data_IF_547957038348
#
_entry.id   IF_547957038348
#
_cell.length_a   1.000
_cell.length_b   1.000
_cell.length_c   1.000
_cell.angle_alpha   90.00
_cell.angle_beta   90.00
_cell.angle_gamma   90.00
#
_symmetry.space_group_name_H-M   'P 1'
#
loop_
_entity.id
_entity.type
_entity.pdbx_description
1 polymer ?
#
# COMPACT_ATOMS: atom_id res chain seq x y z
N UNK A 1 22.92 27.59 4.94
CA UNK A 1 22.15 26.00 5.31
C UNK A 1 21.41 25.15 3.99
N UNK A 2 21.56 24.04 3.15
CA UNK A 2 21.31 23.35 2.37
C UNK A 2 19.60 23.84 2.49
N UNK A 3 18.69 24.40 1.40
CA UNK A 3 17.51 23.58 1.68
C UNK A 3 17.57 22.51 1.26
N UNK A 4 16.31 21.85 2.18
CA UNK A 4 16.39 20.18 1.65
C UNK A 4 15.70 19.96 0.45
N UNK A 5 15.82 19.17 -0.35
CA UNK A 5 15.16 18.89 -2.11
C UNK A 5 13.89 17.90 -1.18
N UNK A 6 12.64 18.54 -1.84
CA UNK A 6 11.31 18.29 -1.77
C UNK A 6 11.20 16.61 -1.94
N UNK A 7 11.07 15.79 -1.56
CA UNK A 7 10.57 14.26 -1.75
C UNK A 7 9.52 14.42 -2.98
N UNK A 8 9.66 12.99 -3.68
CA UNK A 8 9.05 12.79 -4.63
C UNK A 8 8.31 11.92 -4.88
N UNK A 9 6.51 11.89 -5.11
CA UNK A 9 5.59 11.12 -5.03
C UNK A 9 5.52 10.22 -6.11
N UNK A 10 5.32 8.98 -6.77
CA UNK A 10 5.33 8.17 -7.51
C UNK A 10 4.54 7.35 -7.38
N UNK A 11 3.81 7.10 -8.33
CA UNK A 11 3.37 5.12 -8.63
C UNK A 11 4.05 4.22 -8.27
N UNK A 12 4.31 3.37 -7.74
CA UNK A 12 5.12 2.05 -7.47
C UNK A 12 5.33 1.13 -8.58
N UNK A 13 6.30 0.96 -9.29
CA UNK A 13 5.88 -0.51 -10.40
C UNK A 13 6.35 -1.45 -9.58
N UNK A 14 6.56 -2.76 -9.88
CA UNK A 14 6.48 -3.61 -9.94
C UNK A 14 8.52 -4.09 -9.49
N UNK A 15 9.28 -3.57 -10.21
CA UNK A 15 10.73 -3.36 -9.92
C UNK A 15 10.79 -3.02 -8.54
N UNK A 16 10.03 -2.09 -7.52
CA UNK A 16 10.02 -1.47 -6.46
C UNK A 16 9.36 -2.27 -5.43
N UNK A 17 9.11 -3.67 -5.40
CA UNK A 17 8.25 -4.93 -4.70
C UNK A 17 9.36 -5.01 -3.73
N UNK A 18 10.62 -5.29 -3.88
CA UNK A 18 11.68 -6.18 -2.96
C UNK A 18 11.72 -4.87 -1.68
N UNK A 19 11.85 -3.82 -2.06
CA UNK A 19 12.02 -2.32 -1.43
C UNK A 19 10.98 -2.29 -0.58
N UNK A 20 9.34 -2.30 -1.72
CA UNK A 20 8.44 -2.16 -0.75
C UNK A 20 8.02 -3.09 0.34
N UNK A 21 8.47 -4.54 0.09
CA UNK A 21 8.44 -5.55 1.29
C UNK A 21 9.20 -5.52 2.94
N UNK A 22 10.36 -4.68 2.04
CA UNK A 22 11.54 -4.77 3.09
C UNK A 22 11.50 -3.22 4.07
N UNK A 23 10.58 -2.31 3.20
CA UNK A 23 10.21 -1.37 4.10
C UNK A 23 9.11 -2.13 5.13
N UNK A 24 8.00 -2.48 4.64
CA UNK A 24 6.95 -3.08 5.55
C UNK A 24 7.27 -4.06 6.53
N UNK A 25 8.20 -4.95 6.27
CA UNK A 25 8.61 -5.98 7.32
C UNK A 25 9.48 -5.28 8.68
N UNK A 26 10.49 -3.92 8.24
CA UNK A 26 11.02 -2.98 8.61
C UNK A 26 9.95 -1.78 9.64
N UNK A 27 9.05 -1.29 9.34
CA UNK A 27 8.11 -0.77 9.90
C UNK A 27 6.97 -1.34 10.50
N UNK A 28 6.39 -2.36 9.82
CA UNK A 28 5.43 -3.45 11.34
C UNK A 28 6.07 -4.44 11.57
N UNK A 29 7.24 -3.84 13.09
CA UNK A 29 7.53 -5.00 13.92
C UNK A 29 7.20 -5.19 14.77
N UNK A 30 6.19 -4.54 15.09
CA UNK A 30 5.75 -4.70 17.09
C UNK A 30 4.81 -5.99 17.11
N UNK A 31 5.05 -6.84 18.54
CA UNK A 31 4.48 -7.99 18.74
C UNK A 31 3.52 -8.55 17.73
N UNK A 32 2.28 -7.84 18.05
CA UNK A 32 0.82 -7.52 17.29
C UNK A 32 1.51 -7.74 16.09
N UNK A 33 1.72 -7.64 15.02
CA UNK A 33 2.35 -7.05 13.74
C UNK A 33 3.09 -8.34 13.40
N UNK A 34 3.97 -8.89 13.96
CA UNK A 34 5.51 -9.78 13.86
C UNK A 34 4.38 -11.21 14.50
N UNK A 35 3.50 -11.28 15.30
CA UNK A 35 2.39 -12.37 15.09
C UNK A 35 1.92 -12.82 13.88
N UNK A 36 1.05 -12.00 12.89
CA UNK A 36 0.44 -12.02 12.19
C UNK A 36 1.51 -12.05 10.73
N UNK A 37 2.17 -11.44 10.69
CA UNK A 37 3.07 -11.56 9.61
C UNK A 37 4.85 -11.64 9.99
N UNK A 38 4.85 -12.91 10.14
CA UNK A 38 6.15 -13.16 11.22
C UNK A 38 7.02 -12.76 9.68
N UNK A 39 8.75 -12.28 10.06
CA UNK A 39 9.89 -11.55 9.30
C UNK A 39 10.53 -13.51 9.34
N UNK A 40 9.78 -14.38 8.10
CA UNK A 40 10.04 -15.70 8.06
C UNK A 40 10.51 -15.07 6.36
N UNK A 41 11.03 -15.91 5.10
CA UNK A 41 11.36 -15.88 4.20
C UNK A 41 10.43 -16.17 3.39
N UNK A 42 9.37 -17.26 3.65
CA UNK A 42 7.54 -17.66 3.49
C UNK A 42 6.80 -16.74 3.73
N UNK A 43 6.83 -16.06 4.50
CA UNK A 43 5.86 -14.39 4.81
C UNK A 43 6.30 -12.92 3.87
N UNK A 44 7.58 -12.91 3.11
CA UNK A 44 8.36 -12.56 2.78
C UNK A 44 7.99 -12.36 1.35
N UNK A 45 8.00 -13.54 0.96
CA UNK A 45 7.98 -14.03 -0.51
C UNK A 45 6.09 -13.96 -0.93
N UNK A 46 5.53 -14.31 0.16
CA UNK A 46 4.22 -14.18 0.15
C UNK A 46 3.49 -12.74 0.53
N UNK A 47 4.10 -11.96 0.70
CA UNK A 47 3.65 -9.99 0.47
C UNK A 47 4.09 -9.80 -0.67
N UNK A 48 4.95 -10.16 -1.10
CA UNK A 48 6.21 -9.97 -2.02
C UNK A 48 4.71 -10.46 -3.40
N UNK A 49 4.45 -11.36 -3.78
CA UNK A 49 3.59 -12.08 -4.54
C UNK A 49 2.11 -11.48 -4.67
N UNK A 50 1.56 -11.51 -3.07
CA UNK A 50 0.47 -11.14 -2.85
C UNK A 50 0.22 -9.36 -3.72
N UNK A 51 1.32 -8.28 -3.33
CA UNK A 51 1.13 -7.37 -3.61
C UNK A 51 1.66 -7.08 -5.08
N UNK A 52 2.33 -8.52 -6.36
CA UNK A 52 2.69 -8.44 -7.29
C UNK A 52 1.72 -8.56 -7.97
N UNK A 53 0.54 -9.77 -7.28
CA UNK A 53 -1.00 -10.00 -8.16
C UNK A 53 -1.75 -8.72 -7.95
N UNK A 54 -1.40 -8.08 -6.78
CA UNK A 54 -2.70 -7.03 -6.89
C UNK A 54 -2.55 -5.81 -7.97
N UNK A 55 -0.98 -5.25 -8.14
CA UNK A 55 -0.63 -4.42 -9.19
C UNK A 55 -0.68 -4.80 -10.38
N UNK A 56 -1.09 -6.03 -10.90
CA UNK A 56 -0.61 -7.00 -12.01
C UNK A 56 -2.15 -6.97 -12.14
N UNK A 57 -3.19 -7.30 -11.60
CA UNK A 57 -4.29 -7.90 -11.81
C UNK A 57 -5.40 -6.91 -10.92
N UNK A 58 -5.31 -5.95 -10.14
CA UNK A 58 -6.51 -5.12 -9.50
C UNK A 58 -6.29 -3.27 -9.96
N UNK A 59 -7.06 -3.07 -11.03
CA UNK A 59 -6.32 -1.71 -11.82
C UNK A 59 -7.14 -0.74 -10.44
N UNK A 60 -8.16 -0.61 -9.41
CA UNK A 60 -8.46 0.09 -8.26
C UNK A 60 -7.32 -0.41 -7.20
N UNK A 61 -6.38 -1.30 -6.87
CA UNK A 61 -5.54 -0.82 -5.88
C UNK A 61 -4.14 -0.26 -6.53
N UNK A 62 -3.44 1.12 -5.74
CA UNK A 62 -2.67 2.03 -6.41
C UNK A 62 -1.82 1.59 -5.37
N UNK A 63 -0.26 1.67 -5.48
CA UNK A 63 0.42 1.88 -4.73
C UNK A 63 1.03 3.23 -5.03
N UNK A 64 1.61 3.91 -3.90
CA UNK A 64 2.33 5.43 -4.08
C UNK A 64 3.63 5.51 -3.35
N UNK A 65 4.82 5.27 -3.92
CA UNK A 65 6.09 5.86 -2.96
C UNK A 65 6.39 6.63 -2.94
N UNK A 66 7.36 6.96 -1.87
CA UNK A 66 7.45 8.62 -1.33
C UNK A 66 9.63 8.25 -1.46
N UNK A 67 9.72 9.50 -2.53
CA UNK A 67 11.43 8.75 -2.62
C UNK A 67 12.47 10.18 -1.80
N UNK A 68 12.95 9.54 -1.33
CA UNK A 68 14.12 10.98 -1.06
C UNK A 68 14.90 11.07 -1.60
N UNK A 69 15.54 12.16 -2.34
CA UNK A 69 16.48 12.69 -3.19
C UNK A 69 17.83 12.61 -2.91
N UNK A 70 17.84 13.24 -1.37
CA UNK A 70 18.95 13.19 -0.70
C UNK A 70 19.68 12.30 -0.35
N UNK A 71 18.77 11.09 -0.15
CA UNK A 71 19.27 10.05 0.58
C UNK A 71 19.66 8.59 -0.51
N UNK A 72 20.80 7.49 -0.37
CA UNK A 72 20.51 6.65 -0.89
C UNK A 72 20.72 5.09 -0.87
N UNK A 73 20.18 4.23 -1.38
CA UNK A 73 20.18 3.07 -0.95
C UNK A 73 21.03 2.47 -1.22
N UNK A 74 20.94 0.88 -0.80
CA UNK A 74 22.56 0.18 -0.74
C UNK A 74 23.11 0.22 -2.36
N UNK A 75 21.94 0.03 -3.40
CA UNK A 75 22.23 0.12 -4.89
C UNK A 75 23.10 1.81 -5.36
N UNK A 76 22.88 2.98 -4.35
CA UNK A 76 23.18 4.38 -4.70
C UNK A 76 22.01 4.86 -5.62
N UNK A 77 20.93 3.97 -5.39
CA UNK A 77 19.76 4.74 -6.29
C UNK A 77 18.87 5.87 -5.22
N UNK A 78 18.29 6.59 -5.61
CA UNK A 78 17.60 7.30 -4.60
C UNK A 78 16.77 6.59 -3.82
N UNK A 79 16.35 6.85 -2.13
CA UNK A 79 15.72 5.63 -1.71
C UNK A 79 14.42 6.30 -1.77
N UNK A 80 13.88 4.97 -1.33
CA UNK A 80 12.40 4.76 -1.15
C UNK A 80 12.40 4.95 0.66
N UNK A 81 11.38 6.02 1.06
CA UNK A 81 11.60 5.93 2.11
C UNK A 81 9.80 5.56 3.00
N UNK A 82 8.66 5.87 1.79
CA UNK A 82 7.45 5.49 2.16
C UNK A 82 7.15 4.79 1.15
N UNK A 83 5.85 3.85 1.64
CA UNK A 83 4.62 4.14 0.76
C UNK A 83 3.34 3.80 1.47
N UNK A 84 2.23 3.98 0.64
CA UNK A 84 0.84 3.35 0.70
C UNK A 84 0.69 2.77 -0.30
N UNK A 85 -0.37 2.03 0.15
CA UNK A 85 -1.11 0.82 -0.29
C UNK A 85 -2.65 1.30 -0.80
N UNK A 86 -3.17 1.71 -1.50
CA UNK A 86 -4.97 2.33 -1.35
C UNK A 86 -5.76 1.72 -2.31
N UNK A 87 -6.54 1.51 -1.41
CA UNK A 87 -7.61 0.70 -2.30
C UNK A 87 -8.82 1.08 -2.97
N UNK A 88 -9.16 1.56 -3.48
CA UNK A 88 -10.17 2.61 -4.81
C UNK A 88 -11.80 1.72 -4.76
N UNK A 89 -11.64 0.32 -4.84
CA UNK A 89 -13.04 -0.46 -4.91
C UNK A 89 -13.59 -0.60 -3.28
N UNK A 90 -14.98 -0.61 -3.17
CA UNK A 90 -15.47 -1.54 -2.35
C UNK A 90 -15.79 -3.04 -1.79
N UNK A 91 -15.82 -3.12 -0.65
CA UNK A 91 -15.51 -4.58 -0.09
C UNK A 91 -16.19 -5.70 -0.94
N UNK A 92 -17.74 -5.78 -1.74
CA UNK A 92 -18.28 -5.78 -2.70
C UNK A 92 -17.94 -5.93 -3.87
N UNK A 93 -17.17 -5.09 -3.99
CA UNK A 93 -16.65 -5.46 -6.12
C UNK A 93 -15.17 -5.96 -5.92
N UNK A 94 -13.96 -5.65 -4.56
CA UNK A 94 -13.02 -5.83 -4.74
C UNK A 94 -12.59 -7.44 -4.79
N UNK A 95 -13.94 -8.38 -3.66
CA UNK A 95 -13.45 -10.02 -3.54
C UNK A 95 -12.34 -9.75 -2.37
N UNK A 96 -12.08 -10.52 -1.64
CA UNK A 96 -10.75 -10.92 -0.36
C UNK A 96 -10.03 -10.16 -1.10
N UNK A 97 -9.51 -9.98 0.12
CA UNK A 97 -8.52 -8.57 0.48
C UNK A 97 -7.19 -8.81 -0.03
N UNK A 98 -6.66 -10.80 0.51
CA UNK A 98 -6.26 -11.12 0.82
C UNK A 98 -5.80 -12.70 0.40
N UNK A 99 -4.79 -12.97 -0.56
CA UNK A 99 -4.60 -14.58 -0.98
C UNK A 99 -4.90 -15.70 -0.05
N UNK A 100 -5.29 -16.94 0.29
CA UNK A 100 -4.96 -17.61 1.08
C UNK A 100 -3.53 -17.77 1.53
N UNK A 101 -3.52 -17.34 3.16
CA UNK A 101 -2.21 -16.90 4.08
C UNK A 101 -1.62 -17.99 3.80
N UNK A 102 0.44 -18.00 3.85
CA UNK A 102 1.38 -19.15 4.01
C UNK A 102 1.43 -19.87 5.28
N UNK A 103 1.68 -21.00 5.41
CA UNK A 103 1.96 -21.61 6.00
C UNK A 103 2.73 -21.48 7.58
N UNK A 104 3.80 -20.28 7.27
CA UNK A 104 4.37 -19.50 8.79
C UNK A 104 3.50 -18.52 8.99
N UNK A 105 2.40 -18.06 8.45
CA UNK A 105 1.30 -17.39 9.27
C UNK A 105 0.42 -17.86 9.92
N UNK A 106 -0.36 -17.44 10.88
CA UNK A 106 -1.28 -17.31 11.52
C UNK A 106 -2.41 -17.64 11.01
N UNK A 107 -2.94 -18.34 10.27
CA UNK A 107 -4.39 -18.05 9.15
C UNK A 107 -5.41 -17.36 10.03
N UNK A 108 -5.91 -18.35 10.57
CA UNK A 108 -7.13 -17.68 11.47
C UNK A 108 -6.93 -16.96 12.28
N UNK A 109 -6.02 -16.12 13.04
CA UNK A 109 -5.70 -15.12 13.48
C UNK A 109 -5.90 -14.06 12.40
N UNK A 110 -5.21 -14.28 11.47
CA UNK A 110 -5.08 -13.21 10.51
C UNK A 110 -6.11 -12.54 9.87
N UNK A 111 -7.16 -14.46 9.44
CA UNK A 111 -8.95 -14.08 8.71
C UNK A 111 -9.38 -13.00 10.36
N UNK A 112 -9.32 -13.43 11.62
CA UNK A 112 -10.26 -12.86 12.86
C UNK A 112 -9.78 -11.29 12.69
N UNK A 113 -8.34 -10.94 12.57
CA UNK A 113 -7.63 -9.70 12.60
C UNK A 113 -8.45 -8.63 11.70
N UNK A 114 -8.11 -8.85 10.22
CA UNK A 114 -8.82 -8.57 9.00
C UNK A 114 -9.66 -8.35 8.94
N UNK A 115 -10.75 -9.50 9.07
CA UNK A 115 -11.85 -9.41 9.22
C UNK A 115 -12.78 -8.89 9.95
N UNK A 116 -11.96 -8.40 11.12
CA UNK A 116 -12.58 -7.37 12.11
C UNK A 116 -12.66 -5.65 11.68
N UNK A 117 -11.55 -5.77 10.90
CA UNK A 117 -11.35 -4.21 9.91
C UNK A 117 -12.33 -4.27 9.01
N UNK A 118 -13.14 -5.38 8.63
CA UNK A 118 -13.70 -4.93 7.30
C UNK A 118 -14.93 -4.63 7.96
N UNK A 119 -15.49 -5.58 8.87
CA UNK A 119 -16.58 -5.46 9.81
C UNK A 119 -16.95 -4.02 10.26
N UNK A 120 -15.49 -3.82 11.14
CA UNK A 120 -15.56 -2.14 11.28
C UNK A 120 -15.86 -1.06 10.45
N UNK A 121 -14.90 -1.11 9.16
CA UNK A 121 -15.31 -0.23 8.16
C UNK A 121 -16.51 -0.60 7.14
N UNK A 122 -16.81 -1.37 7.36
CA UNK A 122 -18.59 -1.36 7.20
C UNK A 122 -19.70 -0.97 7.81
N UNK A 123 -19.75 -0.88 9.73
CA UNK A 123 -20.05 -0.63 10.33
C UNK A 123 -20.06 0.84 10.77
N UNK A 124 -19.02 1.92 10.09
CA UNK A 124 -18.91 3.15 10.25
C UNK A 124 -18.80 3.61 8.96
N UNK A 125 -18.72 3.41 7.89
CA UNK A 125 -18.52 3.91 6.54
C UNK A 125 -19.59 3.77 5.61
N UNK A 126 -20.55 2.34 5.60
CA UNK A 126 -21.57 1.64 4.91
C UNK A 126 -20.71 1.89 3.65
N UNK A 127 -21.83 2.50 3.00
CA UNK A 127 -21.45 2.31 1.11
C UNK A 127 -20.76 3.86 0.63
N UNK A 128 -20.06 4.72 1.64
CA UNK A 128 -19.71 5.89 1.18
C UNK A 128 -18.38 5.36 0.65
N UNK A 129 -18.08 6.22 -0.14
CA UNK A 129 -16.74 6.01 -1.26
C UNK A 129 -15.47 6.93 -0.24
N UNK A 130 -14.60 6.53 -0.21
CA UNK A 130 -13.42 7.03 0.81
C UNK A 130 -12.67 7.79 -0.04
N UNK A 131 -12.57 8.56 -1.29
CA UNK A 131 -11.62 9.29 -2.15
C UNK A 131 -12.21 9.86 -2.91
N UNK A 132 -11.88 11.38 -3.24
CA UNK A 132 -12.74 12.12 -3.95
C UNK A 132 -12.20 11.34 -5.53
N UNK A 133 -12.82 11.72 -6.23
CA UNK A 133 -12.95 11.36 -7.85
C UNK A 133 -13.01 13.01 -8.62
N UNK A 134 -12.03 13.45 -8.59
CA UNK A 134 -12.33 15.00 -9.68
C UNK A 134 -12.96 14.17 -11.35
N UNK A 135 -13.75 14.83 -11.09
CA UNK A 135 -14.01 15.28 -12.32
C UNK A 135 -13.10 16.20 -13.54
N UNK A 136 -12.37 15.56 -14.51
CA UNK A 136 -11.71 16.04 -15.50
C UNK A 136 -11.94 17.77 -15.93
N UNK A 137 -13.43 17.38 -16.29
CA UNK A 137 -14.25 18.50 -16.74
C UNK A 137 -14.10 19.92 -15.65
N UNK A 138 -14.11 18.98 -14.48
CA UNK A 138 -13.96 20.08 -13.17
C UNK A 138 -12.80 21.03 -13.14
N UNK A 139 -11.22 19.92 -12.81
CA UNK A 139 -10.03 20.07 -13.00
C UNK A 139 -10.02 21.21 -14.36
N UNK A 140 -10.36 21.44 -15.98
CA UNK A 140 -9.79 22.18 -16.66
C UNK A 140 -10.59 23.89 -15.89
N UNK A 141 -11.59 23.72 -15.13
CA UNK A 141 -12.66 24.97 -14.64
C UNK A 141 -11.42 25.48 -13.49
N UNK A 142 -10.92 24.77 -13.09
CA UNK A 142 -10.05 25.57 -11.74
C UNK A 142 -8.89 25.71 -12.67
N UNK A 143 -8.27 25.32 -13.50
CA UNK A 143 -7.12 25.81 -14.41
C UNK A 143 -7.04 26.88 -15.13
N UNK A 144 -8.91 27.25 -15.53
CA UNK A 144 -8.90 28.21 -16.92
C UNK A 144 -9.37 29.61 -15.49
N UNK A 145 -9.27 29.39 -14.50
CA UNK A 145 -9.63 30.68 -13.76
C UNK A 145 -8.31 31.34 -12.73
N UNK A 146 -7.24 30.67 -13.25
CA UNK A 146 -5.79 31.44 -12.97
C UNK A 146 -5.05 31.47 -13.84
N UNK A 147 -5.70 32.46 -14.67
CA UNK A 147 -4.93 33.33 -15.27
C UNK A 147 -5.41 35.09 -15.64
#
# INVERSE_FOLDING_TARGET
MSTPTPLVLELATIEDLPALTELWFTVFNDPGMRHLFPDTPGAREWFTEANRTDMLTKPYQKYIKIIDPDTKDTQGRARIVAYAKWDLAMADERGARFPPWHGDMPGQDCDAFFGGLERARERVMGDRKHYCKLDPRRLAAYLLCDC
#
